data_IF_445888559940
#
_entry.id   IF_445888559940
#
_cell.length_a   1.000
_cell.length_b   1.000
_cell.length_c   1.000
_cell.angle_alpha   90.00
_cell.angle_beta   90.00
_cell.angle_gamma   90.00
#
_symmetry.space_group_name_H-M   'P 1'
#
loop_
_entity.id
_entity.type
_entity.pdbx_description
1 polymer ?
#
# COMPACT_ATOMS: atom_id res chain seq x y z
N UNK A 1 -8.87 -14.02 21.95
CA UNK A 1 -7.74 -14.18 21.25
C UNK A 1 -8.52 -15.03 20.45
N UNK A 2 -8.20 -14.19 19.16
CA UNK A 2 -8.68 -15.27 17.72
C UNK A 2 -7.42 -14.99 16.93
N UNK A 3 -7.05 -16.24 16.78
CA UNK A 3 -6.11 -17.10 15.64
C UNK A 3 -7.11 -16.64 14.23
N UNK A 4 -6.66 -15.86 13.47
CA UNK A 4 -6.68 -15.50 12.40
C UNK A 4 -5.94 -16.41 11.51
N UNK A 5 -6.18 -17.88 10.64
CA UNK A 5 -5.24 -19.15 9.96
C UNK A 5 -5.36 -17.88 8.91
N UNK A 6 -3.53 -17.34 8.96
CA UNK A 6 -3.14 -16.73 8.02
C UNK A 6 -2.62 -17.79 6.86
N UNK A 7 -3.72 -18.16 6.21
CA UNK A 7 -3.24 -19.18 4.85
C UNK A 7 -3.88 -18.66 3.94
N UNK A 8 -3.64 -17.57 3.49
CA UNK A 8 -3.23 -16.84 2.66
C UNK A 8 -2.94 -17.36 1.61
N UNK A 9 -2.92 -17.86 0.14
CA UNK A 9 -2.22 -18.84 -0.80
C UNK A 9 -0.97 -17.81 -1.27
N UNK A 10 0.26 -18.04 -0.90
CA UNK A 10 0.84 -17.54 -1.47
C UNK A 10 0.96 -18.13 -2.78
N UNK A 11 0.74 -16.77 -3.71
CA UNK A 11 0.64 -16.89 -5.04
C UNK A 11 2.01 -16.84 -5.60
N UNK A 12 3.10 -17.48 -5.98
CA UNK A 12 4.28 -17.44 -5.42
C UNK A 12 4.46 -17.38 -7.56
N UNK A 13 3.76 -15.79 -8.26
CA UNK A 13 4.25 -15.81 -9.20
C UNK A 13 5.48 -15.62 -9.96
N UNK A 14 5.60 -16.59 -11.31
CA UNK A 14 6.82 -16.54 -11.53
C UNK A 14 7.77 -15.04 -12.52
N UNK A 15 6.72 -14.27 -12.75
CA UNK A 15 7.09 -12.95 -13.01
C UNK A 15 7.79 -12.12 -11.63
N UNK A 16 9.29 -12.07 -11.73
CA UNK A 16 10.12 -11.01 -10.66
C UNK A 16 9.14 -9.70 -10.71
N UNK A 17 8.62 -9.07 -11.79
CA UNK A 17 8.28 -7.87 -11.43
C UNK A 17 6.82 -7.89 -10.55
N UNK A 18 6.13 -8.43 -11.32
CA UNK A 18 4.61 -8.99 -10.25
C UNK A 18 5.22 -9.34 -9.00
N UNK A 19 5.71 -9.99 -8.65
CA UNK A 19 6.32 -10.51 -7.00
C UNK A 19 6.97 -8.55 -6.24
N UNK A 20 7.44 -8.04 -7.41
CA UNK A 20 8.42 -7.03 -6.61
C UNK A 20 7.38 -5.78 -6.42
N UNK A 21 6.29 -5.84 -7.69
CA UNK A 21 4.89 -4.77 -7.18
C UNK A 21 3.78 -4.89 -6.58
N UNK A 22 3.75 -6.38 -6.37
CA UNK A 22 2.61 -6.80 -5.33
C UNK A 22 3.28 -6.69 -3.79
N UNK A 23 4.54 -7.48 -3.50
CA UNK A 23 5.02 -6.67 -2.46
C UNK A 23 4.75 -5.71 -2.02
N UNK A 24 5.47 -4.30 -2.44
CA UNK A 24 5.21 -3.32 -2.46
C UNK A 24 4.36 -2.52 -2.02
N UNK A 25 2.97 -2.95 -2.72
CA UNK A 25 2.30 -2.76 -2.62
C UNK A 25 1.19 -3.21 -1.59
N UNK A 26 1.58 -4.53 -1.18
CA UNK A 26 0.62 -5.21 0.18
C UNK A 26 1.58 -4.48 1.39
N UNK A 27 2.63 -4.17 1.26
CA UNK A 27 3.22 -3.34 2.55
C UNK A 27 2.38 -1.74 2.87
N UNK A 28 2.46 -1.12 1.41
CA UNK A 28 2.00 -0.21 1.52
C UNK A 28 0.15 0.02 1.78
N UNK A 29 -0.53 -0.85 1.70
CA UNK A 29 -1.88 -1.44 1.87
C UNK A 29 -1.96 -1.68 3.23
N UNK A 30 -1.11 -2.58 4.12
CA UNK A 30 -1.05 -2.59 5.67
C UNK A 30 -0.55 -1.23 6.52
N UNK A 31 0.21 -0.22 5.53
CA UNK A 31 0.50 0.82 6.33
C UNK A 31 -0.97 1.27 6.03
N UNK A 32 -1.55 2.32 4.98
CA UNK A 32 -2.77 2.77 4.87
C UNK A 32 -3.68 1.92 6.00
N UNK A 33 -3.94 1.10 6.27
CA UNK A 33 -4.75 0.08 7.18
C UNK A 33 -4.47 0.74 8.78
N UNK A 34 -3.24 0.46 9.22
CA UNK A 34 -2.72 1.00 10.21
C UNK A 34 -2.91 2.34 10.47
N UNK A 35 -3.04 3.31 9.26
CA UNK A 35 -3.17 5.17 9.79
C UNK A 35 -4.77 5.28 9.86
N UNK A 36 -5.52 3.75 9.77
CA UNK A 36 -7.17 4.31 9.40
C UNK A 36 -7.26 4.43 7.83
N UNK A 37 -6.52 4.68 6.99
CA UNK A 37 -6.88 5.48 5.75
C UNK A 37 -6.75 6.67 6.09
N UNK A 38 -5.92 7.33 6.92
CA UNK A 38 -5.92 8.38 7.38
C UNK A 38 -7.00 9.38 7.92
N UNK A 39 -8.10 8.45 7.85
CA UNK A 39 -9.78 9.47 8.41
C UNK A 39 -9.19 10.12 9.89
N UNK A 40 -10.22 11.31 9.67
CA UNK A 40 -10.71 12.04 10.59
C UNK A 40 -10.42 11.72 11.92
N UNK A 41 -10.36 10.62 12.33
CA UNK A 41 -9.81 9.89 14.04
C UNK A 41 -8.36 10.57 14.40
N UNK A 42 -7.57 9.50 13.19
CA UNK A 42 -6.09 9.13 13.16
C UNK A 42 -5.83 10.36 13.06
N UNK A 43 -6.19 11.47 12.22
CA UNK A 43 -5.83 13.09 11.96
C UNK A 43 -5.93 13.88 13.30
N UNK A 44 -6.45 13.38 14.21
CA UNK A 44 -6.67 14.09 15.40
C UNK A 44 -6.65 13.56 16.50
N UNK A 45 -6.00 12.22 16.34
CA UNK A 45 -4.65 11.63 17.07
C UNK A 45 -3.48 11.82 17.20
N UNK A 46 -2.86 12.35 15.66
CA UNK A 46 -1.66 12.84 15.56
C UNK A 46 -1.86 13.83 16.28
N UNK A 47 -2.87 14.76 15.71
CA UNK A 47 -2.69 16.54 15.82
C UNK A 47 -2.57 16.44 17.87
N UNK A 48 -3.01 15.33 18.35
CA UNK A 48 -3.25 15.53 20.11
C UNK A 48 -1.35 14.83 20.36
N UNK A 49 -0.70 14.44 19.67
CA UNK A 49 0.36 14.18 19.73
C UNK A 49 0.80 12.20 20.41
N UNK A 50 -0.22 11.71 20.24
CA UNK A 50 -0.46 9.94 19.76
C UNK A 50 0.76 9.29 19.82
N UNK A 51 1.21 8.84 20.65
CA UNK A 51 2.65 8.26 19.65
C UNK A 51 2.92 7.40 19.02
N UNK A 52 1.63 6.67 18.99
CA UNK A 52 1.16 5.50 18.31
C UNK A 52 0.82 5.64 16.71
N UNK A 53 0.01 6.92 16.78
CA UNK A 53 -0.78 8.01 15.59
C UNK A 53 0.44 7.97 14.57
N UNK A 54 1.53 8.68 15.49
CA UNK A 54 2.63 9.15 14.65
C UNK A 54 3.62 8.47 14.10
N UNK A 55 3.91 7.14 15.08
CA UNK A 55 4.63 6.26 14.72
C UNK A 55 3.70 5.39 13.28
N UNK A 56 3.10 5.36 13.12
CA UNK A 56 2.33 4.57 12.19
C UNK A 56 2.19 6.08 11.18
N UNK A 57 2.36 7.07 11.12
CA UNK A 57 1.97 7.87 9.88
C UNK A 57 3.38 8.00 9.56
N UNK A 58 4.32 8.20 10.24
CA UNK A 58 5.57 8.02 9.63
C UNK A 58 6.02 6.71 9.16
N UNK A 59 5.44 5.28 9.27
CA UNK A 59 5.57 4.34 8.86
C UNK A 59 5.27 4.17 7.27
N UNK A 60 3.88 4.72 7.53
CA UNK A 60 3.34 5.03 6.20
C UNK A 60 3.77 5.90 5.27
N UNK A 61 4.73 7.11 5.63
CA UNK A 61 5.35 8.00 4.55
C UNK A 61 6.40 7.27 3.91
N UNK A 62 7.01 6.61 5.00
CA UNK A 62 8.17 5.92 4.12
C UNK A 62 7.74 4.74 3.85
N UNK A 63 7.12 3.84 3.71
CA UNK A 63 5.87 2.88 2.94
C UNK A 63 6.07 3.22 1.50
N UNK A 64 5.28 4.68 1.49
CA UNK A 64 5.00 5.31 0.72
C UNK A 64 5.97 5.61 -0.70
N UNK A 65 7.27 6.20 -0.19
CA UNK A 65 8.69 6.09 -0.42
C UNK A 65 9.46 4.74 -1.43
N UNK A 66 8.55 4.03 -0.48
CA UNK A 66 9.40 2.72 -0.89
C UNK A 66 9.17 2.16 -2.08
N UNK A 67 7.55 2.12 -1.84
CA UNK A 67 6.68 1.79 -2.63
C UNK A 67 7.02 2.37 -4.52
N UNK A 68 6.43 3.91 -4.15
CA UNK A 68 7.16 4.96 -5.54
C UNK A 68 8.03 4.12 -6.23
N UNK A 69 9.08 4.21 -5.61
CA UNK A 69 10.84 3.46 -5.87
C UNK A 69 10.36 2.37 -6.59
N UNK A 70 9.61 1.56 -6.23
CA UNK A 70 9.26 -0.19 -7.01
C UNK A 70 8.73 0.04 -8.29
N UNK A 71 7.39 0.61 -7.76
CA UNK A 71 6.84 1.16 -8.57
C UNK A 71 7.13 1.77 -10.26
N UNK A 72 8.12 2.90 -9.92
CA UNK A 72 8.36 3.72 -10.70
C UNK A 72 9.81 3.05 -11.28
N UNK A 73 10.54 1.82 -11.09
CA UNK A 73 11.66 1.18 -11.30
C UNK A 73 11.40 1.18 -13.13
N UNK A 74 11.21 0.58 -13.70
CA UNK A 74 10.69 0.66 -15.03
C UNK A 74 9.41 0.82 -15.71
N UNK A 75 8.95 0.63 -17.17
CA UNK A 75 7.93 0.76 -17.73
C UNK A 75 7.02 -0.10 -17.45
N UNK A 76 7.70 -1.51 -17.18
CA UNK A 76 7.09 -2.61 -16.81
C UNK A 76 6.43 -2.95 -15.63
N UNK A 77 7.47 -2.11 -14.85
CA UNK A 77 6.65 -2.41 -13.22
C UNK A 77 5.11 -1.13 -12.82
N UNK A 78 5.29 -0.20 -14.19
CA UNK A 78 4.15 0.27 -14.23
C UNK A 78 2.85 -0.04 -15.18
N UNK A 79 3.15 -0.47 -15.83
CA UNK A 79 2.18 -1.53 -16.20
C UNK A 79 1.94 -2.77 -15.71
N UNK A 80 2.83 -3.26 -14.64
CA UNK A 80 2.45 -4.29 -14.02
C UNK A 80 1.49 -3.72 -12.56
N UNK A 81 1.57 -2.16 -12.31
CA UNK A 81 0.63 -1.74 -11.27
C UNK A 81 -0.81 -1.23 -12.14
N UNK A 82 -0.69 -1.27 -13.03
CA UNK A 82 -1.83 -0.72 -13.80
C UNK A 82 -2.87 -1.66 -13.94
N UNK A 83 -2.05 -3.04 -14.12
CA UNK A 83 -2.84 -3.98 -14.61
C UNK A 83 -2.92 -4.62 -13.12
N UNK A 84 -2.36 -4.30 -11.86
CA UNK A 84 -3.11 -5.07 -10.77
C UNK A 84 -4.36 -4.25 -10.29
N UNK A 85 -4.34 -2.80 -10.20
CA UNK A 85 -5.04 -1.80 -10.15
C UNK A 85 -6.07 -2.67 -11.26
N UNK A 86 -6.55 -2.66 -12.09
CA UNK A 86 -7.28 -3.11 -13.36
C UNK A 86 -8.30 -3.83 -12.44
N UNK A 87 -7.48 -5.42 -11.72
CA UNK A 87 -8.53 -6.43 -11.35
C UNK A 87 -8.72 -6.33 -9.90
N UNK A 88 -8.76 -4.81 -9.30
CA UNK A 88 -9.39 -4.39 -8.36
C UNK A 88 -10.54 -3.92 -8.36
N UNK A 89 -11.48 -4.19 -7.39
CA UNK A 89 -13.04 -3.76 -7.67
C UNK A 89 -12.80 -2.30 -7.13
N UNK A 90 -13.49 -1.71 -7.57
CA UNK A 90 -14.35 -0.37 -7.63
C UNK A 90 -13.91 0.35 -6.80
N UNK A 91 -14.53 0.09 -5.49
CA UNK A 91 -14.75 0.18 -3.85
C UNK A 91 -12.90 0.22 -3.52
N UNK A 92 -12.35 -0.83 -3.88
CA UNK A 92 -10.96 -0.92 -3.59
C UNK A 92 -10.09 0.25 -4.03
N UNK A 93 -10.41 0.32 -5.41
CA UNK A 93 -9.34 1.51 -6.27
C UNK A 93 -9.51 2.93 -5.39
N UNK A 94 -10.83 2.79 -5.01
CA UNK A 94 -11.53 4.82 -4.80
C UNK A 94 -10.43 4.12 -3.15
N UNK A 95 -10.65 3.77 -2.42
CA UNK A 95 -10.04 3.40 -0.94
C UNK A 95 -8.44 3.63 -1.03
N UNK A 96 -8.02 2.76 -2.09
CA UNK A 96 -6.43 1.97 -2.10
C UNK A 96 -5.64 3.48 -3.11
N UNK A 97 -6.30 4.11 -3.30
CA UNK A 97 -5.63 4.99 -4.71
C UNK A 97 -4.13 4.68 -5.43
N UNK A 98 -4.10 3.31 -5.38
CA UNK A 98 -2.88 3.42 -5.93
C UNK A 98 -1.69 4.21 -6.99
N UNK A 99 -3.04 4.71 -8.16
CA UNK A 99 -2.63 5.00 -9.24
C UNK A 99 -1.42 6.81 -8.97
N UNK A 100 -1.38 7.08 -7.71
CA UNK A 100 -1.40 8.45 -6.74
C UNK A 100 0.40 7.66 -6.84
N UNK A 101 0.58 6.44 -6.77
CA UNK A 101 2.28 6.28 -6.63
C UNK A 101 2.60 6.67 -8.27
N UNK A 102 2.22 6.66 -8.80
CA UNK A 102 3.09 6.55 -9.79
C UNK A 102 3.32 8.11 -10.19
N UNK A 103 4.82 8.40 -10.63
CA UNK A 103 5.41 9.62 -10.58
C UNK A 103 4.65 9.79 -12.33
N UNK A 104 3.59 9.87 -12.53
CA UNK A 104 2.99 10.95 -14.36
C UNK A 104 3.53 12.33 -13.72
N UNK A 105 4.68 12.32 -14.44
CA UNK A 105 4.97 14.00 -14.69
C UNK A 105 4.52 14.76 -16.21
#
# INVERSE_FOLDING_TARGET
>A
MTDYPYDAPFTLTTNPVEGEVSQALALYKIALINVSYRNFWHRLSCKMGDKEALEHEHRLVAQELLCRKAVNQSEEHREMLESLISRQSEENRLRDQFTLLLNRS
#
